data_IF_248308679035
#
_entry.id   IF_248308679035
#
_cell.length_a   1.000
_cell.length_b   1.000
_cell.length_c   1.000
_cell.angle_alpha   90.00
_cell.angle_beta   90.00
_cell.angle_gamma   90.00
#
_symmetry.space_group_name_H-M   'P 1'
#
loop_
_entity.id
_entity.type
_entity.pdbx_description
1 polymer ?
#
# COMPACT_ATOMS: atom_id res chain seq x y z
N UNK A 1 -7.13 46.00 -4.68
CA UNK A 1 -6.83 44.72 -3.86
C UNK A 1 -5.85 43.71 -4.50
N UNK A 2 -5.73 43.64 -5.76
CA UNK A 2 -4.86 42.75 -6.73
C UNK A 2 -3.43 43.08 -6.49
N UNK A 3 -3.24 44.26 -6.42
CA UNK A 3 -1.89 45.48 -6.03
C UNK A 3 -1.46 45.23 -4.83
N UNK A 4 -2.49 44.69 -3.51
CA UNK A 4 -2.20 44.16 -2.21
C UNK A 4 -1.82 43.28 -2.25
N UNK A 5 -2.65 42.43 -2.74
CA UNK A 5 -2.12 41.07 -2.40
C UNK A 5 -0.86 40.46 -3.19
N UNK A 6 -0.63 41.20 -4.21
CA UNK A 6 0.95 41.14 -4.52
C UNK A 6 2.13 41.59 -3.69
N UNK A 7 2.14 42.93 -3.25
CA UNK A 7 2.89 43.17 -2.26
C UNK A 7 3.21 42.49 -0.81
N UNK A 8 1.63 41.70 -0.43
CA UNK A 8 1.95 40.84 0.84
C UNK A 8 2.51 39.25 0.54
N UNK A 9 2.37 39.24 -0.69
CA UNK A 9 3.14 37.60 -1.12
C UNK A 9 3.97 38.09 -1.47
N UNK A 10 4.72 39.01 -1.93
CA UNK A 10 6.08 39.43 -1.72
C UNK A 10 6.62 39.66 -0.98
N UNK A 11 6.33 40.10 0.53
CA UNK A 11 6.62 40.62 1.67
C UNK A 11 6.58 39.14 2.17
N UNK A 12 5.84 38.22 2.11
CA UNK A 12 6.04 36.77 2.67
C UNK A 12 7.09 36.15 2.01
N UNK A 13 7.36 36.10 0.51
CA UNK A 13 8.47 35.47 -0.42
C UNK A 13 9.87 36.06 0.70
N UNK A 14 10.18 37.12 0.81
CA UNK A 14 11.26 37.62 1.21
C UNK A 14 11.15 37.20 2.92
N UNK A 15 10.62 37.00 3.45
CA UNK A 15 10.40 36.19 5.01
C UNK A 15 10.86 35.05 4.95
N UNK A 16 10.42 34.40 3.93
CA UNK A 16 10.88 32.90 3.49
C UNK A 16 12.52 32.81 3.38
N UNK A 17 12.51 33.86 2.20
CA UNK A 17 14.26 33.47 1.57
C UNK A 17 15.03 33.97 2.69
N UNK A 18 14.92 35.47 3.16
CA UNK A 18 15.53 35.68 4.57
C UNK A 18 15.86 34.54 5.65
N UNK A 19 15.04 33.95 5.92
CA UNK A 19 15.12 32.79 7.14
C UNK A 19 16.17 31.65 6.00
N UNK A 20 16.14 31.00 5.16
CA UNK A 20 16.90 30.59 4.58
C UNK A 20 18.25 30.67 4.26
N UNK A 21 18.63 32.43 3.46
CA UNK A 21 19.64 32.73 3.47
C UNK A 21 20.49 32.97 5.22
N UNK A 22 19.72 33.46 6.03
CA UNK A 22 20.40 33.38 7.49
C UNK A 22 20.61 31.75 8.22
N UNK A 23 19.89 30.71 7.67
CA UNK A 23 20.02 29.17 7.84
C UNK A 23 21.62 28.80 7.64
N UNK A 24 21.74 28.86 6.20
CA UNK A 24 22.91 28.70 5.34
C UNK A 24 23.39 29.58 5.95
N UNK A 25 23.98 31.09 6.47
CA UNK A 25 24.92 31.54 6.51
C UNK A 25 25.57 31.44 8.18
N UNK A 26 24.54 30.78 8.98
CA UNK A 26 24.80 29.98 10.14
C UNK A 26 25.33 28.36 10.22
N UNK A 27 24.67 28.31 9.44
CA UNK A 27 25.55 26.60 8.75
C UNK A 27 27.04 26.51 8.39
N UNK A 28 27.03 27.68 7.12
CA UNK A 28 28.57 27.68 6.96
C UNK A 28 29.48 28.45 7.41
N UNK A 29 29.12 29.12 8.86
CA UNK A 29 29.92 29.51 10.01
C UNK A 29 30.42 28.85 10.85
N UNK A 30 29.38 27.83 11.21
CA UNK A 30 29.67 26.40 11.81
C UNK A 30 30.81 25.65 11.01
N UNK A 31 30.75 24.89 9.65
CA UNK A 31 31.63 24.68 9.22
C UNK A 31 32.87 25.00 8.26
N UNK A 32 32.78 26.31 9.08
CA UNK A 32 34.27 27.15 8.70
C UNK A 32 34.93 26.86 10.12
N UNK A 33 34.49 26.45 11.11
CA UNK A 33 34.87 26.54 12.33
C UNK A 33 35.61 25.42 12.65
N UNK A 34 34.70 24.39 11.98
CA UNK A 34 35.27 23.10 12.53
C UNK A 34 34.66 21.87 11.84
N UNK A 35 35.74 21.66 10.46
CA UNK A 35 35.28 20.21 9.73
C UNK A 35 34.99 19.11 10.14
N UNK A 36 35.70 18.95 11.25
CA UNK A 36 35.35 17.94 12.15
C UNK A 36 33.85 17.49 12.24
N UNK A 37 33.17 18.59 12.78
CA UNK A 37 31.95 18.49 13.12
C UNK A 37 30.57 18.34 12.27
N UNK A 38 31.09 18.20 10.93
CA UNK A 38 30.59 17.33 9.93
C UNK A 38 29.67 15.72 10.16
N UNK A 39 30.50 15.25 11.01
CA UNK A 39 30.44 14.39 10.95
C UNK A 39 29.29 13.70 12.98
N UNK A 40 29.50 15.20 13.18
CA UNK A 40 28.53 15.18 14.47
C UNK A 40 27.08 15.27 14.25
N UNK A 41 26.12 14.47 14.32
CA UNK A 41 24.48 14.21 14.03
C UNK A 41 23.74 15.57 14.78
N UNK A 42 24.27 16.17 15.95
CA UNK A 42 23.92 17.52 16.73
C UNK A 42 24.07 18.59 16.29
N UNK A 43 24.80 18.77 15.28
CA UNK A 43 25.37 19.88 14.45
C UNK A 43 24.19 20.13 14.10
N UNK A 44 23.23 19.90 13.44
CA UNK A 44 21.85 20.59 13.31
C UNK A 44 21.38 20.97 14.25
N UNK A 45 21.27 20.45 15.46
CA UNK A 45 20.32 20.87 16.87
C UNK A 45 20.97 22.27 17.34
N UNK A 46 22.65 22.14 17.32
CA UNK A 46 22.87 23.38 17.72
C UNK A 46 22.94 24.66 16.92
N UNK A 47 22.87 24.53 15.30
CA UNK A 47 22.75 25.46 14.51
C UNK A 47 21.12 25.90 14.38
N UNK A 48 20.23 25.12 14.80
CA UNK A 48 19.00 25.39 15.46
C UNK A 48 18.90 26.27 16.45
N UNK A 49 19.91 26.25 17.41
CA UNK A 49 19.43 27.18 18.68
C UNK A 49 19.89 28.22 18.39
N UNK A 50 21.20 28.14 18.00
CA UNK A 50 21.89 29.71 17.19
C UNK A 50 20.56 30.21 16.37
N UNK A 51 19.79 29.39 15.33
CA UNK A 51 18.86 30.17 14.82
C UNK A 51 17.68 30.94 15.29
N UNK A 52 17.38 30.09 16.53
CA UNK A 52 16.34 30.77 17.36
C UNK A 52 16.46 32.15 18.25
N UNK A 53 18.07 31.95 18.65
CA UNK A 53 18.36 33.22 19.03
C UNK A 53 18.79 34.38 18.42
N UNK A 54 18.94 34.28 17.26
CA UNK A 54 19.20 35.46 16.39
C UNK A 54 17.93 36.00 16.28
N UNK A 55 18.20 37.41 16.33
CA UNK A 55 17.08 38.50 15.88
C UNK A 55 16.39 38.53 14.66
N UNK A 56 17.04 38.44 13.95
CA UNK A 56 16.86 38.38 12.51
C UNK A 56 16.06 37.19 12.17
N UNK A 57 15.99 36.15 12.44
CA UNK A 57 15.67 35.00 12.05
C UNK A 57 14.29 35.28 13.04
N UNK A 58 13.43 36.23 14.28
CA UNK A 58 12.48 36.71 13.99
C UNK A 58 11.63 38.01 13.98
N UNK A 59 12.46 38.11 13.19
CA UNK A 59 11.87 39.28 11.77
C UNK A 59 11.94 38.98 10.78
N UNK A 60 11.94 38.07 10.05
CA UNK A 60 11.43 37.52 9.29
C UNK A 60 10.33 36.14 9.40
N UNK A 61 10.85 35.83 10.38
CA UNK A 61 9.39 34.79 10.69
C UNK A 61 8.28 35.92 10.78
N UNK A 62 8.43 36.68 11.19
CA UNK A 62 7.21 37.77 11.64
C UNK A 62 6.73 38.24 10.55
N UNK A 63 7.54 38.77 9.39
CA UNK A 63 7.22 39.25 8.18
C UNK A 63 6.44 38.04 7.85
N UNK A 64 7.16 36.84 7.32
CA UNK A 64 6.46 35.76 6.97
C UNK A 64 5.16 35.65 6.89
N UNK A 65 4.76 35.58 8.47
CA UNK A 65 3.88 34.77 9.43
C UNK A 65 2.52 36.31 8.90
N UNK A 66 2.74 37.49 8.94
CA UNK A 66 2.14 39.06 8.56
C UNK A 66 1.65 39.29 7.37
N UNK A 67 2.89 38.25 6.27
CA UNK A 67 2.20 38.11 4.86
C UNK A 67 1.47 37.06 4.25
N UNK A 68 1.35 36.03 5.00
CA UNK A 68 0.88 35.12 4.89
C UNK A 68 -0.95 35.27 5.92
N UNK A 69 -0.75 35.80 6.48
CA UNK A 69 -2.47 35.99 7.14
C UNK A 69 -2.70 37.46 6.56
N UNK A 70 -2.34 38.20 5.69
CA UNK A 70 -2.60 39.37 4.77
C UNK A 70 -3.26 39.02 4.07
N UNK A 71 -2.48 37.86 3.57
CA UNK A 71 -2.49 37.09 1.83
C UNK A 71 -3.93 36.65 2.34
N UNK A 72 -4.61 35.55 3.20
CA UNK A 72 -5.30 34.84 3.50
C UNK A 72 -6.94 35.74 3.90
N UNK A 73 -6.45 36.80 4.52
CA UNK A 73 -7.83 37.57 4.45
C UNK A 73 -8.04 38.47 3.06
N UNK A 74 -7.08 38.92 2.33
CA UNK A 74 -7.29 39.71 1.11
C UNK A 74 -8.12 38.65 0.39
N UNK A 75 -8.13 37.26 0.08
CA UNK A 75 -8.81 36.35 -0.55
C UNK A 75 -9.74 36.09 -0.15
N UNK A 76 -10.17 35.93 1.31
CA UNK A 76 -11.49 35.87 2.11
C UNK A 76 -12.53 37.43 1.42
N UNK A 77 -11.79 37.98 1.59
CA UNK A 77 -12.75 39.82 1.12
C UNK A 77 -12.70 39.40 -0.47
N UNK A 78 -11.89 38.58 -1.65
CA UNK A 78 -12.12 38.86 -2.76
C UNK A 78 -13.64 37.75 -3.15
N UNK A 79 -13.38 36.61 -2.27
CA UNK A 79 -14.38 35.46 -2.31
C UNK A 79 -16.02 36.25 -2.13
N UNK A 80 -15.94 37.13 -1.11
CA UNK A 80 -17.19 37.54 -0.55
C UNK A 80 -17.69 38.32 -1.41
N UNK A 81 -16.69 39.42 -1.97
CA UNK A 81 -17.03 40.30 -3.16
C UNK A 81 -17.33 39.27 -4.11
N UNK A 82 -17.45 38.45 -4.70
CA UNK A 82 -17.46 37.58 -6.02
C UNK A 82 -18.85 37.11 -5.64
N UNK A 83 -18.98 36.32 -4.11
CA UNK A 83 -20.47 35.96 -3.95
C UNK A 83 -21.61 36.85 -4.09
N UNK A 84 -21.48 38.36 -4.05
CA UNK A 84 -22.14 39.57 -3.94
C UNK A 84 -22.36 39.90 -5.70
N UNK A 85 -21.41 39.73 -6.54
CA UNK A 85 -21.96 39.43 -7.71
C UNK A 85 -22.71 39.34 -8.25
N UNK A 86 -22.49 37.74 -7.80
CA UNK A 86 -22.69 36.91 -8.35
C UNK A 86 -24.44 36.53 -7.94
N UNK A 87 -24.94 36.95 -6.55
CA UNK A 87 -26.41 37.36 -5.96
C UNK A 87 -27.32 38.68 -6.85
N UNK A 88 -26.15 39.72 -7.44
CA UNK A 88 -26.92 40.81 -7.74
C UNK A 88 -26.74 40.90 -9.89
N UNK A 89 -26.37 39.40 -10.12
CA UNK A 89 -26.79 39.38 -11.91
C UNK A 89 -27.86 38.85 -11.87
N UNK A 90 -28.35 39.65 -12.86
CA UNK A 90 -29.84 39.39 -13.08
C UNK A 90 -29.62 38.03 -14.15
N UNK A 91 -31.13 37.20 -13.85
CA UNK A 91 -31.62 35.93 -14.85
C UNK A 91 -30.95 36.43 -15.99
N UNK A 92 -30.39 36.35 -16.78
CA UNK A 92 -30.64 36.56 -18.36
C UNK A 92 -31.30 35.42 -18.62
N UNK A 93 -33.14 35.71 -19.36
CA UNK A 93 -33.59 35.21 -19.83
C UNK A 93 -33.12 34.28 -20.53
N UNK A 94 -33.41 32.67 -20.30
CA UNK A 94 -33.17 31.64 -21.53
C UNK A 94 -34.54 31.59 -22.56
N UNK A 95 -33.92 32.54 -23.44
CA UNK A 95 -34.64 32.26 -24.70
C UNK A 95 -34.24 30.61 -25.00
N UNK A 96 -36.07 29.60 -25.15
CA UNK A 96 -35.18 28.10 -25.79
C UNK A 96 -34.80 28.08 -27.06
N UNK A 97 -33.79 27.27 -27.40
CA UNK A 97 -33.62 27.41 -28.79
C UNK A 97 -34.44 27.23 -29.46
N UNK A 98 -34.76 27.42 -30.92
CA UNK A 98 -35.73 26.78 -31.97
C UNK A 98 -35.66 25.54 -32.19
N UNK A 99 -36.76 24.94 -32.25
CA UNK A 99 -36.48 23.28 -32.73
C UNK A 99 -36.33 23.29 -34.28
N UNK A 100 -35.73 22.63 -34.93
CA UNK A 100 -35.06 22.70 -36.53
C UNK A 100 -35.53 21.03 -36.72
N UNK A 101 -37.13 21.32 -37.30
CA UNK A 101 -37.36 20.41 -38.18
C UNK A 101 -36.42 19.88 -39.09
N UNK A 102 -36.26 17.92 -39.27
CA UNK A 102 -35.37 17.33 -40.11
C UNK A 102 -36.38 17.38 -41.39
N UNK A 103 -36.15 17.94 -42.42
CA UNK A 103 -36.76 17.76 -44.34
C UNK A 103 -36.20 16.51 -44.68
N UNK A 104 -36.67 15.33 -44.69
CA UNK A 104 -36.28 14.28 -45.86
C UNK A 104 -36.74 14.63 -46.98
N UNK A 105 -35.81 14.51 -47.95
CA UNK A 105 -36.01 14.68 -49.38
C UNK A 105 -34.77 13.64 -49.72
N UNK A 106 -35.39 12.80 -51.07
CA UNK A 106 -34.39 11.53 -52.06
C UNK A 106 -33.93 12.96 -53.10
N UNK A 107 -32.88 12.42 -53.38
CA UNK A 107 -32.77 11.68 -54.67
C UNK A 107 -31.40 10.65 -55.15
N UNK A 108 -31.65 10.13 -55.66
CA UNK A 108 -30.79 9.43 -57.00
C UNK A 108 -29.18 9.85 -57.39
N UNK A 109 -28.66 8.94 -57.37
CA UNK A 109 -27.49 8.34 -58.04
C UNK A 109 -26.93 9.08 -59.28
N UNK A 110 -25.63 9.14 -59.90
CA UNK A 110 -24.89 8.15 -60.19
C UNK A 110 -23.34 8.09 -60.27
N UNK A 111 -22.72 7.05 -59.32
CA UNK A 111 -21.65 6.04 -60.30
C UNK A 111 -20.53 6.68 -60.93
N UNK A 112 -19.32 6.78 -59.96
CA UNK A 112 -18.29 6.64 -61.37
C UNK A 112 -16.93 5.60 -60.30
N UNK A 113 -16.49 5.10 -60.60
CA UNK A 113 -15.27 4.10 -60.49
C UNK A 113 -14.28 4.38 -60.01
N UNK A 114 -13.52 4.26 -59.08
CA UNK A 114 -11.87 3.65 -58.82
C UNK A 114 -11.43 3.34 -57.56
N UNK A 115 -10.66 2.13 -58.00
CA UNK A 115 -10.33 1.12 -57.24
C UNK A 115 -9.20 1.61 -56.24
N UNK A 116 -9.38 0.89 -54.70
CA UNK A 116 -8.39 1.62 -53.72
C UNK A 116 -6.60 1.13 -53.61
N UNK A 117 -6.38 2.08 -53.43
CA UNK A 117 -4.91 1.40 -53.26
C UNK A 117 -4.93 1.02 -51.99
N UNK A 118 -4.37 -0.62 -51.24
CA UNK A 118 -4.15 -0.82 -50.20
C UNK A 118 -3.40 -0.64 -48.88
N UNK A 119 -4.30 0.25 -47.63
CA UNK A 119 -3.23 0.64 -46.58
C UNK A 119 -3.44 0.00 -45.77
N UNK A 120 -3.19 -0.37 -44.93
CA UNK A 120 -2.61 -1.36 -43.70
C UNK A 120 -3.56 -0.94 -42.59
N UNK A 121 -4.29 -2.25 -41.65
CA UNK A 121 -4.83 -1.46 -40.60
C UNK A 121 -3.67 -2.43 -39.44
N UNK A 122 -2.90 -1.22 -38.39
CA UNK A 122 -2.88 -2.30 -37.63
C UNK A 122 -1.78 -0.97 -36.44
N UNK A 123 -3.04 -0.08 -35.67
CA UNK A 123 -2.37 0.82 -34.98
C UNK A 123 -3.63 1.10 -33.67
N UNK A 124 -4.97 1.62 -33.90
CA UNK A 124 -5.62 1.87 -33.10
C UNK A 124 -6.36 0.38 -32.60
N UNK A 125 -6.58 -0.75 -33.52
CA UNK A 125 -6.86 -1.87 -32.21
C UNK A 125 -5.55 -2.23 -31.64
N UNK A 126 -4.91 -2.24 -31.70
CA UNK A 126 -3.82 -2.67 -30.74
C UNK A 126 -3.84 -1.75 -29.43
N UNK A 127 -4.10 -0.51 -29.67
CA UNK A 127 -4.03 0.34 -28.22
C UNK A 127 -5.32 0.62 -27.41
N UNK A 128 -6.57 0.45 -28.46
CA UNK A 128 -7.80 -0.23 -28.07
C UNK A 128 -7.86 -1.35 -27.27
N UNK A 129 -7.50 -2.58 -27.35
CA UNK A 129 -7.35 -3.54 -26.65
C UNK A 129 -6.45 -3.63 -25.52
N UNK A 130 -5.78 -2.65 -25.12
CA UNK A 130 -4.34 -2.34 -24.19
C UNK A 130 -5.60 -1.82 -22.82
N UNK A 131 -6.28 -1.17 -22.60
CA UNK A 131 -6.91 -0.18 -22.03
C UNK A 131 -7.43 -0.93 -21.49
N UNK A 132 -8.33 -2.26 -21.91
CA UNK A 132 -9.45 -3.15 -21.25
C UNK A 132 -8.92 -3.93 -20.50
N UNK A 133 -7.36 -4.47 -20.62
CA UNK A 133 -6.38 -5.28 -20.06
C UNK A 133 -5.78 -4.82 -18.98
N UNK A 134 -5.66 -3.58 -18.78
CA UNK A 134 -4.30 -3.22 -18.43
C UNK A 134 -4.74 -3.58 -16.87
N UNK A 135 -5.52 -3.20 -16.25
CA UNK A 135 -5.75 -4.10 -14.55
C UNK A 135 -5.47 -5.55 -14.10
N UNK A 136 -5.73 -5.91 -15.31
CA UNK A 136 -5.58 -7.76 -15.32
C UNK A 136 -3.61 -7.71 -15.75
N UNK A 137 -3.44 -6.84 -16.19
CA UNK A 137 -1.67 -6.60 -16.70
C UNK A 137 -1.23 -6.69 -15.21
N UNK A 138 -1.55 -5.17 -15.03
CA UNK A 138 -0.82 -5.33 -13.27
C UNK A 138 -1.38 -6.40 -12.30
N UNK A 139 -2.09 -6.75 -12.34
CA UNK A 139 -2.60 -7.83 -10.86
C UNK A 139 -1.32 -8.96 -11.28
N UNK A 140 -1.23 -8.99 -12.85
CA UNK A 140 -0.54 -10.58 -12.87
C UNK A 140 0.90 -10.07 -12.89
N UNK A 141 1.69 -8.64 -13.26
CA UNK A 141 2.79 -7.99 -12.92
C UNK A 141 2.65 -8.34 -11.36
N UNK A 142 2.61 -7.96 -10.75
CA UNK A 142 2.30 -7.83 -8.94
C UNK A 142 2.46 -9.46 -8.96
N UNK A 143 1.45 -10.43 -9.43
CA UNK A 143 1.50 -11.51 -8.90
C UNK A 143 3.14 -12.12 -9.22
N UNK A 144 3.89 -12.04 -10.03
CA UNK A 144 4.66 -12.71 -10.72
C UNK A 144 5.97 -11.86 -9.87
N UNK A 145 6.22 -10.83 -9.34
CA UNK A 145 6.84 -10.18 -8.15
C UNK A 145 6.91 -10.58 -6.96
N UNK A 146 5.60 -11.24 -6.80
CA UNK A 146 5.52 -11.03 -5.07
C UNK A 146 5.46 -12.96 -4.86
N UNK A 147 5.48 -13.60 -6.09
CA UNK A 147 5.47 -14.97 -6.61
C UNK A 147 4.17 -15.87 -5.27
N UNK A 148 3.30 -15.43 -5.86
CA UNK A 148 1.95 -15.50 -5.38
C UNK A 148 1.18 -15.94 -6.48
N UNK A 149 0.08 -17.39 -6.04
CA UNK A 149 -0.64 -18.51 -6.84
C UNK A 149 -1.63 -17.44 -7.37
N UNK A 150 -2.04 -17.83 -8.56
CA UNK A 150 -3.57 -17.60 -9.21
C UNK A 150 -4.05 -18.46 -9.68
N UNK A 151 -5.49 -18.10 -9.40
CA UNK A 151 -6.43 -18.83 -9.96
C UNK A 151 -7.61 -17.93 -11.23
N UNK A 152 -7.64 -18.28 -12.38
CA UNK A 152 -8.69 -17.79 -13.65
C UNK A 152 -9.19 -18.90 -14.30
N UNK A 153 -10.33 -18.57 -14.72
CA UNK A 153 -10.79 -19.34 -15.66
C UNK A 153 -10.39 -19.25 -17.23
N UNK A 154 -10.21 -20.25 -18.00
CA UNK A 154 -9.33 -20.47 -18.85
C UNK A 154 -10.49 -21.41 -20.61
N UNK A 155 -10.56 -20.72 -21.55
CA UNK A 155 -11.11 -20.74 -22.42
C UNK A 155 -10.00 -21.33 -23.72
N UNK A 156 -10.47 -22.56 -24.00
CA UNK A 156 -9.17 -22.86 -25.38
C UNK A 156 -9.69 -22.16 -26.73
N UNK A 157 -9.01 -22.80 -27.71
CA UNK A 157 -9.20 -22.21 -28.98
C UNK A 157 -10.77 -23.22 -29.54
N UNK A 158 -10.69 -24.13 -28.67
CA UNK A 158 -12.11 -24.89 -28.90
C UNK A 158 -13.17 -24.84 -28.30
N UNK A 159 -13.06 -23.40 -27.44
CA UNK A 159 -14.46 -23.25 -26.14
C UNK A 159 -14.26 -23.88 -25.13
N UNK A 160 -13.95 -25.10 -24.90
CA UNK A 160 -13.62 -25.85 -23.21
C UNK A 160 -13.20 -24.49 -22.70
N UNK A 161 -13.65 -24.19 -21.69
CA UNK A 161 -13.40 -23.95 -20.50
C UNK A 161 -12.92 -24.77 -19.32
N UNK A 162 -12.02 -24.17 -18.50
CA UNK A 162 -11.48 -25.29 -17.59
C UNK A 162 -11.09 -23.84 -15.80
N UNK A 163 -11.13 -24.10 -15.20
CA UNK A 163 -10.35 -23.76 -13.91
C UNK A 163 -9.01 -24.37 -14.12
N UNK A 164 -8.01 -22.71 -13.21
CA UNK A 164 -6.68 -23.12 -13.99
C UNK A 164 -5.98 -22.49 -12.60
N UNK A 165 -5.01 -23.13 -11.78
CA UNK A 165 -4.23 -22.61 -11.00
C UNK A 165 -2.64 -22.33 -11.23
N UNK A 166 -2.23 -21.33 -11.00
CA UNK A 166 -0.84 -21.30 -11.66
C UNK A 166 -0.04 -20.51 -10.65
N UNK A 167 1.11 -20.72 -10.95
CA UNK A 167 2.15 -20.10 -10.42
C UNK A 167 2.93 -19.04 -11.52
N UNK A 168 2.70 -18.14 -11.67
CA UNK A 168 3.26 -17.28 -12.81
C UNK A 168 4.44 -16.70 -12.82
N UNK A 169 5.23 -16.47 -13.68
CA UNK A 169 6.57 -15.88 -14.29
C UNK A 169 7.30 -14.97 -14.65
N UNK A 170 6.67 -15.14 -15.81
CA UNK A 170 7.10 -13.87 -16.68
C UNK A 170 6.10 -14.08 -17.82
N UNK A 171 6.07 -12.27 -18.36
CA UNK A 171 5.06 -12.23 -19.64
C UNK A 171 5.95 -12.56 -20.97
N UNK A 172 5.51 -13.14 -21.70
CA UNK A 172 5.96 -13.20 -23.25
C UNK A 172 4.84 -13.19 -24.47
N UNK A 173 5.19 -12.47 -25.54
CA UNK A 173 4.49 -12.56 -27.08
C UNK A 173 4.54 -13.33 -27.81
N UNK A 174 3.29 -14.00 -27.95
CA UNK A 174 3.40 -15.30 -29.03
C UNK A 174 2.51 -14.53 -30.48
N UNK A 175 3.16 -15.01 -31.33
CA UNK A 175 2.31 -13.88 -32.61
C UNK A 175 1.07 -12.83 -32.94
N UNK A 176 1.91 -11.90 -31.93
CA UNK A 176 1.57 -10.89 -31.63
C UNK A 176 0.23 -11.01 -30.13
N UNK A 177 -0.03 -12.08 -29.85
CA UNK A 177 -1.07 -12.55 -28.46
C UNK A 177 -0.16 -11.79 -27.20
N UNK A 178 -0.61 -10.89 -26.47
CA UNK A 178 0.30 -11.30 -25.19
C UNK A 178 -0.29 -12.73 -24.43
N UNK A 179 1.20 -13.11 -23.73
CA UNK A 179 0.23 -14.61 -22.55
C UNK A 179 1.77 -14.69 -21.35
N UNK A 180 0.72 -14.82 -20.95
CA UNK A 180 1.30 -15.35 -19.29
C UNK A 180 2.17 -16.81 -19.51
N UNK A 181 3.57 -16.74 -18.93
CA UNK A 181 4.51 -18.03 -18.68
C UNK A 181 3.91 -18.68 -17.74
N UNK A 182 3.56 -19.68 -17.26
CA UNK A 182 3.42 -19.56 -15.52
C UNK A 182 3.36 -21.43 -14.87
N UNK A 183 3.77 -21.55 -14.39
CA UNK A 183 3.76 -22.83 -14.01
C UNK A 183 1.95 -23.56 -13.92
N UNK A 184 1.49 -24.35 -14.34
CA UNK A 184 0.18 -24.70 -14.23
C UNK A 184 0.10 -26.49 -13.28
N UNK A 185 -0.43 -25.93 -12.20
CA UNK A 185 -0.53 -27.40 -10.59
C UNK A 185 -1.29 -27.85 -11.41
N UNK A 186 -2.56 -27.94 -12.11
CA UNK A 186 -3.28 -28.94 -13.01
C UNK A 186 -2.76 -29.74 -13.96
N UNK A 187 -1.83 -29.78 -14.56
CA UNK A 187 -1.10 -30.17 -15.44
C UNK A 187 0.65 -30.48 -14.91
N UNK A 188 0.97 -30.19 -13.94
CA UNK A 188 2.22 -29.93 -13.53
C UNK A 188 3.44 -30.06 -13.92
N UNK A 189 2.82 -28.69 -15.08
CA UNK A 189 4.40 -28.38 -16.60
C UNK A 189 4.30 -27.37 -16.51
N UNK A 190 5.34 -26.35 -16.96
CA UNK A 190 5.24 -25.24 -17.56
C UNK A 190 4.58 -24.68 -18.66
N UNK A 191 3.86 -23.84 -18.79
CA UNK A 191 2.61 -23.67 -19.53
C UNK A 191 2.42 -22.28 -20.00
N UNK A 192 2.06 -21.70 -21.47
CA UNK A 192 1.62 -20.30 -21.88
C UNK A 192 0.46 -20.79 -21.67
N UNK A 193 -0.51 -19.36 -21.26
CA UNK A 193 -1.74 -18.46 -21.55
C UNK A 193 -1.94 -17.71 -22.10
N UNK A 194 -2.81 -17.69 -22.98
CA UNK A 194 -3.14 -16.27 -23.64
C UNK A 194 -4.14 -15.51 -22.90
N UNK A 195 -3.85 -13.92 -22.46
CA UNK A 195 -4.30 -13.16 -21.74
C UNK A 195 -6.03 -13.01 -22.00
N UNK A 196 -5.90 -12.79 -23.16
CA UNK A 196 -7.33 -12.16 -23.92
C UNK A 196 -7.90 -14.19 -23.47
N UNK A 197 -7.91 -14.57 -22.97
CA UNK A 197 -8.84 -16.22 -23.12
C UNK A 197 -8.85 -16.07 -21.54
N UNK A 198 -7.91 -15.37 -20.46
CA UNK A 198 -8.27 -15.66 -19.01
C UNK A 198 -9.47 -14.79 -18.19
N UNK A 199 -10.55 -15.01 -17.48
CA UNK A 199 -11.54 -14.93 -17.08
C UNK A 199 -11.49 -15.06 -15.39
N UNK A 200 -11.92 -14.10 -14.72
CA UNK A 200 -12.02 -14.30 -12.92
C UNK A 200 -10.69 -14.65 -12.48
N UNK A 201 -9.59 -13.85 -12.78
CA UNK A 201 -8.16 -14.14 -12.27
C UNK A 201 -8.27 -13.09 -10.98
N UNK A 202 -7.91 -14.17 -9.84
CA UNK A 202 -7.69 -13.71 -8.48
C UNK A 202 -6.47 -14.66 -8.07
N UNK A 203 -6.00 -13.62 -7.27
CA UNK A 203 -4.93 -14.38 -6.47
C UNK A 203 -4.93 -15.72 -5.20
N UNK A 204 -4.71 -16.47 -5.07
CA UNK A 204 -5.17 -17.34 -3.92
C UNK A 204 -3.74 -16.97 -3.20
N UNK A 205 -4.09 -16.65 -1.94
CA UNK A 205 -3.27 -16.48 -0.33
C UNK A 205 -3.34 -18.15 -0.40
N UNK A 206 -2.19 -18.19 0.60
CA UNK A 206 -1.55 -19.50 0.68
C UNK A 206 -2.74 -20.52 1.61
N UNK A 207 -3.30 -19.75 2.56
CA UNK A 207 -4.59 -20.37 3.20
C UNK A 207 -5.59 -20.95 2.84
N UNK A 208 -5.84 -20.40 1.50
CA UNK A 208 -7.16 -21.34 0.83
C UNK A 208 -6.73 -22.23 0.36
N UNK A 209 -5.68 -22.63 0.03
CA UNK A 209 -5.00 -24.27 -0.78
C UNK A 209 -5.08 -24.97 -0.06
N UNK A 210 -6.10 -25.10 1.17
CA UNK A 210 -6.42 -26.63 1.90
C UNK A 210 -7.67 -26.77 2.00
N UNK A 211 -8.34 -26.31 1.38
CA UNK A 211 -10.26 -26.52 1.76
C UNK A 211 -10.83 -26.72 0.11
N UNK A 212 -10.39 -27.41 -0.53
CA UNK A 212 -10.83 -28.01 -1.39
C UNK A 212 -10.72 -29.07 -2.27
N UNK A 213 -10.91 -30.11 -0.69
CA UNK A 213 -10.60 -31.93 -1.41
C UNK A 213 -11.41 -32.76 -0.49
N UNK A 214 -12.86 -32.60 -0.28
CA UNK A 214 -13.54 -33.59 0.19
C UNK A 214 -15.15 -33.37 -0.37
N UNK A 215 -15.57 -33.82 -1.30
CA UNK A 215 -16.27 -34.47 -1.76
C UNK A 215 -16.00 -35.72 -2.75
N UNK A 216 -16.67 -37.17 -2.57
CA UNK A 216 -17.75 -38.18 -1.84
C UNK A 216 -17.56 -39.41 -2.20
N UNK A 217 -17.32 -40.27 -1.51
CA UNK A 217 -17.52 -41.75 -2.26
C UNK A 217 -18.72 -41.68 -2.42
N UNK A 218 -18.81 -42.76 -3.79
CA UNK A 218 -19.96 -43.20 -4.01
C UNK A 218 -19.28 -44.27 -4.77
N UNK A 219 -19.86 -45.40 -4.27
CA UNK A 219 -19.67 -46.93 -4.41
C UNK A 219 -20.32 -47.00 -5.69
N UNK A 220 -20.09 -47.45 -6.89
CA UNK A 220 -20.21 -48.39 -7.95
C UNK A 220 -19.26 -49.17 -8.88
N UNK A 221 -19.12 -50.68 -7.84
CA UNK A 221 -18.53 -51.88 -8.56
C UNK A 221 -19.22 -52.01 -9.62
N UNK A 222 -18.68 -52.09 -10.60
CA UNK A 222 -17.81 -53.88 -11.07
C UNK A 222 -17.32 -53.97 -12.31
N UNK A 223 -16.42 -54.76 -13.20
CA UNK A 223 -15.46 -55.41 -13.14
C UNK A 223 -15.16 -55.29 -14.72
N UNK A 224 -14.13 -54.73 -15.39
CA UNK A 224 -13.98 -55.92 -16.24
C UNK A 224 -12.66 -56.16 -17.26
N UNK A 225 -11.82 -56.98 -17.24
CA UNK A 225 -10.83 -57.06 -18.59
C UNK A 225 -9.05 -56.52 -18.05
N UNK A 226 -8.57 -57.23 -18.14
CA UNK A 226 -6.94 -57.51 -18.53
C UNK A 226 -6.86 -57.65 -19.92
N UNK A 227 -5.87 -56.64 -20.05
CA UNK A 227 -5.25 -56.67 -21.21
C UNK A 227 -3.09 -56.44 -21.43
N UNK A 228 -2.29 -57.21 -21.14
CA UNK A 228 -1.22 -57.01 -21.12
C UNK A 228 -0.69 -55.69 -22.17
N UNK A 229 0.21 -54.73 -22.04
CA UNK A 229 1.00 -54.06 -22.92
C UNK A 229 2.10 -53.38 -22.52
N UNK A 230 3.41 -54.37 -22.39
CA UNK A 230 4.56 -53.81 -22.00
C UNK A 230 5.27 -52.44 -23.23
N UNK A 231 5.32 -51.61 -22.72
CA UNK A 231 7.08 -51.79 -23.65
C UNK A 231 7.95 -51.05 -22.86
N UNK A 232 9.46 -51.60 -22.45
CA UNK A 232 10.54 -51.26 -21.77
C UNK A 232 11.16 -49.83 -22.74
N UNK A 233 11.19 -49.19 -21.44
CA UNK A 233 12.35 -47.85 -21.49
C UNK A 233 13.35 -48.26 -20.31
N UNK A 234 14.43 -48.21 -20.88
CA UNK A 234 15.81 -48.65 -20.16
C UNK A 234 16.09 -46.78 -19.97
N UNK A 235 16.65 -46.27 -18.91
CA UNK A 235 16.51 -45.22 -18.47
C UNK A 235 18.58 -45.37 -18.49
N UNK A 236 19.19 -44.62 -19.15
CA UNK A 236 20.43 -44.61 -18.86
C UNK A 236 20.84 -43.43 -17.59
N UNK A 237 21.73 -44.00 -16.40
CA UNK A 237 22.30 -43.59 -14.91
C UNK A 237 23.07 -42.24 -15.60
N UNK A 238 22.56 -40.94 -14.30
CA UNK A 238 23.24 -39.67 -14.63
C UNK A 238 24.68 -40.09 -13.63
N UNK A 239 25.48 -39.33 -15.11
CA UNK A 239 27.16 -38.57 -14.32
C UNK A 239 26.98 -38.31 -12.98
N UNK A 240 27.60 -38.44 -12.28
CA UNK A 240 28.69 -37.82 -11.21
C UNK A 240 29.31 -36.24 -11.41
N UNK A 241 28.17 -35.18 -11.64
CA UNK A 241 29.69 -33.95 -11.41
C UNK A 241 29.81 -33.69 -10.28
N UNK A 242 31.24 -33.99 -9.15
CA UNK A 242 31.93 -33.31 -8.65
C UNK A 242 32.15 -31.73 -9.67
N UNK A 243 32.02 -30.46 -8.95
CA UNK A 243 33.07 -29.63 -9.08
C UNK A 243 33.66 -28.82 -7.92
N UNK A 244 34.56 -29.49 -8.29
CA UNK A 244 36.18 -28.95 -7.21
C UNK A 244 35.74 -27.05 -7.26
N UNK A 245 35.44 -26.68 -5.77
CA UNK A 245 35.84 -25.57 -5.15
C UNK A 245 37.51 -25.39 -5.16
N UNK A 246 38.61 -24.48 -5.58
CA UNK A 246 39.22 -24.06 -5.70
C UNK A 246 39.85 -23.33 -4.03
N UNK A 247 41.24 -23.64 -3.50
CA UNK A 247 41.47 -23.38 -2.83
C UNK A 247 41.68 -21.92 -2.60
N UNK A 248 41.80 -21.06 -2.16
CA UNK A 248 42.24 -19.47 -2.15
C UNK A 248 42.96 -19.53 -0.53
N UNK A 249 44.03 -19.80 -0.47
CA UNK A 249 45.38 -19.44 0.94
C UNK A 249 44.91 -17.87 1.63
N UNK A 250 45.03 -18.49 3.05
CA UNK A 250 45.26 -17.06 3.80
C UNK A 250 46.33 -16.50 3.73
N UNK A 251 46.53 -14.90 3.33
CA UNK A 251 48.12 -14.62 3.97
C UNK A 251 47.89 -14.07 4.92
N UNK A 252 48.76 -13.58 5.91
CA UNK A 252 49.25 -13.51 7.26
C UNK A 252 49.44 -12.12 7.57
N UNK A 253 48.59 -11.43 8.61
CA UNK A 253 48.85 -10.17 8.77
C UNK A 253 49.31 -10.01 10.76
N UNK A 254 50.39 -9.40 10.57
CA UNK A 254 50.78 -9.23 11.83
C UNK A 254 50.36 -8.45 12.81
N UNK A 255 50.47 -8.79 14.24
CA UNK A 255 49.84 -8.25 15.49
C UNK A 255 50.66 -7.02 15.90
N UNK A 256 49.80 -5.62 16.11
CA UNK A 256 50.65 -4.72 16.76
C UNK A 256 50.63 -4.95 18.04
N UNK A 257 51.86 -4.09 18.67
CA UNK A 257 52.18 -4.95 20.24
C UNK A 257 51.31 -3.93 21.18
N UNK A 258 51.07 -4.96 22.62
CA UNK A 258 50.16 -4.36 23.44
C UNK A 258 50.71 -3.03 24.00
N UNK A 259 50.24 -1.70 24.68
CA UNK A 259 51.27 -0.68 25.04
C UNK A 259 49.88 -1.12 26.81
N UNK A 260 50.52 -1.02 27.73
CA UNK A 260 50.71 -0.95 28.88
C UNK A 260 50.45 0.25 29.46
N UNK A 261 49.39 0.48 29.80
CA UNK A 261 48.51 1.69 30.35
C UNK A 261 48.45 1.37 32.19
N UNK A 262 49.68 1.65 32.71
CA UNK A 262 49.45 1.74 34.34
C UNK A 262 48.16 2.57 34.97
N UNK A 263 47.17 2.34 35.67
CA UNK A 263 46.16 2.70 36.29
C UNK A 263 46.42 2.80 37.78
N UNK A 264 46.66 4.36 37.98
CA UNK A 264 47.25 4.61 39.37
C UNK A 264 45.81 4.76 40.19
N UNK A 265 45.00 4.04 40.97
CA UNK A 265 44.40 4.07 42.24
C UNK A 265 44.31 5.02 43.40
N UNK A 266 43.28 5.83 43.34
CA UNK A 266 42.70 6.31 44.66
C UNK A 266 41.41 7.50 44.84
N UNK A 267 41.00 7.39 45.87
CA UNK A 267 39.83 6.74 45.84
C UNK A 267 38.52 7.54 46.55
N UNK A 268 37.22 6.80 46.72
CA UNK A 268 36.08 8.17 48.22
C UNK A 268 34.76 8.36 46.98
N UNK A 269 33.93 7.65 47.54
CA UNK A 269 32.51 7.40 47.70
C UNK A 269 31.48 8.83 47.06
N UNK A 270 30.34 7.90 46.27
CA UNK A 270 28.89 8.09 47.22
C UNK A 270 28.01 6.87 46.75
N UNK A 271 27.25 5.97 47.41
CA UNK A 271 26.71 5.04 46.54
C UNK A 271 25.12 5.63 45.93
N UNK A 272 24.93 5.19 44.37
CA UNK A 272 23.64 5.42 43.58
C UNK A 272 22.64 4.56 44.57
N UNK A 273 21.56 5.53 44.95
CA UNK A 273 20.74 4.71 45.21
C UNK A 273 19.45 3.42 44.44
N UNK A 274 19.65 2.31 45.43
CA UNK A 274 18.84 1.26 45.03
C UNK A 274 17.40 1.84 44.56
N UNK A 275 17.00 1.01 42.91
CA UNK A 275 15.38 1.26 42.72
C UNK A 275 14.55 0.45 43.44
N UNK A 276 13.97 0.99 44.30
CA UNK A 276 12.58 0.52 44.92
C UNK A 276 11.45 -0.36 43.91
N UNK A 277 11.02 -1.52 45.20
CA UNK A 277 10.32 -2.50 44.08
C UNK A 277 9.37 -2.23 43.86
N UNK A 278 8.81 -2.18 42.65
CA UNK A 278 7.32 -2.07 42.08
C UNK A 278 6.50 -3.27 42.53
N UNK A 279 5.27 -3.10 42.79
CA UNK A 279 4.56 -3.93 43.42
C UNK A 279 3.84 -4.66 42.46
N UNK A 280 4.39 -6.24 42.99
CA UNK A 280 4.48 -7.06 42.55
C UNK A 280 2.87 -8.07 42.59
N UNK A 281 1.97 -7.89 41.94
CA UNK A 281 1.14 -8.51 41.75
C UNK A 281 1.37 -9.73 40.83
N UNK A 282 1.60 -10.79 41.69
CA UNK A 282 2.08 -11.83 40.80
C UNK A 282 1.19 -12.68 40.05
N UNK A 283 1.24 -12.47 38.49
CA UNK A 283 1.34 -13.47 37.92
C UNK A 283 2.45 -14.19 37.47
N UNK A 284 2.80 -15.42 37.66
CA UNK A 284 3.98 -15.86 38.20
C UNK A 284 3.87 -15.88 35.84
N UNK A 285 4.66 -15.02 35.54
CA UNK A 285 4.80 -14.83 33.80
C UNK A 285 5.44 -16.09 33.41
N UNK A 286 4.38 -17.05 33.43
CA UNK A 286 5.33 -18.57 32.58
C UNK A 286 6.52 -18.40 31.37
N UNK A 287 7.16 -19.07 31.92
CA UNK A 287 8.62 -18.55 30.85
C UNK A 287 8.45 -19.70 29.76
N UNK A 288 7.35 -19.86 29.04
CA UNK A 288 7.18 -20.87 28.49
C UNK A 288 8.89 -21.65 27.30
N UNK A 289 9.42 -20.17 27.22
CA UNK A 289 10.52 -20.43 26.29
C UNK A 289 11.77 -21.42 26.60
N UNK A 290 11.93 -21.12 28.19
CA UNK A 290 13.16 -21.31 28.87
C UNK A 290 14.23 -22.51 28.40
N UNK A 291 13.17 -23.59 27.67
CA UNK A 291 14.28 -24.70 27.55
C UNK A 291 14.51 -24.83 25.87
N UNK A 292 14.01 -23.67 25.45
CA UNK A 292 14.30 -23.54 24.01
C UNK A 292 15.81 -22.73 23.71
N UNK A 293 16.79 -23.19 22.76
CA UNK A 293 17.88 -22.75 22.22
C UNK A 293 17.67 -21.54 21.18
N UNK A 294 18.60 -20.36 21.65
CA UNK A 294 18.40 -19.20 20.64
C UNK A 294 18.10 -19.45 18.85
N UNK A 295 18.73 -20.74 18.40
CA UNK A 295 18.30 -21.33 17.26
C UNK A 295 16.70 -21.63 16.88
N UNK A 296 16.31 -22.72 17.98
CA UNK A 296 14.30 -23.17 17.95
C UNK A 296 14.07 -22.22 18.00
N UNK A 297 14.34 -21.07 18.98
CA UNK A 297 13.48 -19.83 19.23
C UNK A 297 13.51 -19.24 17.60
N UNK A 298 14.29 -18.97 16.89
CA UNK A 298 14.53 -18.04 15.33
C UNK A 298 13.64 -19.11 14.80
N UNK A 299 13.47 -20.58 14.87
CA UNK A 299 12.55 -21.00 13.64
C UNK A 299 11.23 -20.99 14.28
N UNK A 300 10.79 -20.92 15.56
CA UNK A 300 9.68 -21.00 15.85
C UNK A 300 9.31 -19.17 15.39
N UNK A 301 9.76 -18.40 15.79
CA UNK A 301 9.54 -16.77 15.71
C UNK A 301 9.55 -17.12 14.11
N UNK A 302 10.01 -17.25 13.09
CA UNK A 302 9.81 -17.58 11.86
C UNK A 302 8.80 -17.87 11.45
N UNK A 303 8.32 -19.46 11.77
CA UNK A 303 6.96 -20.21 11.57
C UNK A 303 6.02 -19.27 12.07
N UNK A 304 5.87 -18.30 13.05
CA UNK A 304 4.66 -17.66 13.30
C UNK A 304 5.29 -15.89 13.44
N UNK A 305 5.95 -15.62 12.51
CA UNK A 305 6.41 -14.56 12.55
C UNK A 305 5.33 -12.90 12.67
N UNK A 306 4.13 -13.53 12.05
CA UNK A 306 2.66 -12.45 12.43
C UNK A 306 1.98 -12.66 13.52
N UNK A 307 2.48 -13.38 14.67
CA UNK A 307 1.59 -13.58 15.62
C UNK A 307 2.45 -13.06 16.89
N UNK A 308 1.56 -11.89 17.15
CA UNK A 308 1.91 -11.03 18.27
C UNK A 308 2.29 -11.24 19.60
N UNK A 309 1.74 -12.72 19.98
CA UNK A 309 1.20 -13.15 21.36
C UNK A 309 2.94 -14.08 21.34
N UNK A 310 3.08 -14.41 20.74
CA UNK A 310 4.08 -15.54 20.45
C UNK A 310 5.48 -15.21 20.30
N UNK A 311 5.06 -13.84 19.48
CA UNK A 311 6.72 -12.91 19.23
C UNK A 311 7.03 -11.69 20.75
N UNK A 312 6.16 -11.94 21.17
CA UNK A 312 6.29 -10.75 22.87
C UNK A 312 6.53 -11.65 23.84
N UNK A 313 6.30 -12.85 23.56
CA UNK A 313 6.88 -14.03 24.73
C UNK A 313 8.26 -14.54 24.57
N UNK A 314 8.56 -14.03 23.35
CA UNK A 314 9.90 -15.00 22.77
C UNK A 314 10.95 -13.70 22.73
N UNK A 315 10.54 -12.79 22.78
CA UNK A 315 11.22 -11.12 22.92
C UNK A 315 10.99 -11.37 24.25
N UNK A 316 10.41 -11.35 25.30
CA UNK A 316 10.70 -11.14 26.27
C UNK A 316 11.38 -12.48 27.12
N UNK A 317 11.52 -13.49 26.41
CA UNK A 317 12.62 -14.64 26.89
C UNK A 317 13.99 -14.13 26.75
N UNK A 318 14.07 -13.66 25.21
CA UNK A 318 15.45 -13.60 24.42
C UNK A 318 16.27 -12.11 25.28
N UNK A 319 15.27 -11.34 26.33
CA UNK A 319 15.60 -10.36 27.05
C UNK A 319 16.66 -10.95 28.88
N UNK A 320 16.66 -12.49 29.09
CA UNK A 320 17.55 -13.17 29.42
C UNK A 320 18.48 -13.23 29.36
N UNK A 321 19.17 -13.49 27.67
CA UNK A 321 19.84 -14.25 26.73
C UNK A 321 20.96 -12.87 26.42
N UNK A 322 22.34 -13.15 26.84
CA UNK A 322 23.34 -12.15 26.75
C UNK A 322 24.20 -12.12 25.46
N UNK A 323 23.66 -13.72 24.82
CA UNK A 323 24.74 -13.92 23.42
C UNK A 323 24.43 -12.72 21.96
N UNK A 324 24.98 -12.57 21.67
CA UNK A 324 24.71 -11.64 20.01
C UNK A 324 23.74 -12.04 19.32
N UNK A 325 23.95 -13.24 19.01
CA UNK A 325 22.58 -13.82 18.33
C UNK A 325 21.49 -13.90 18.90
N UNK A 326 20.90 -13.62 19.91
CA UNK A 326 19.74 -13.74 20.91
C UNK A 326 19.64 -11.99 20.64
N UNK A 327 20.57 -11.33 20.97
CA UNK A 327 20.39 -9.86 21.26
C UNK A 327 20.19 -9.44 19.43
N UNK A 328 20.43 -9.97 18.42
CA UNK A 328 20.26 -9.91 17.00
C UNK A 328 19.07 -9.85 16.87
N UNK A 329 18.48 -11.33 16.84
CA UNK A 329 16.86 -11.82 16.93
C UNK A 329 15.88 -11.12 17.64
N UNK A 330 16.53 -10.37 19.05
CA UNK A 330 15.45 -9.49 19.91
C UNK A 330 15.16 -8.45 19.16
N UNK A 331 15.84 -8.00 18.69
CA UNK A 331 16.21 -6.41 17.90
C UNK A 331 15.20 -6.95 16.85
N UNK A 332 15.38 -7.94 15.64
CA UNK A 332 14.29 -7.78 14.74
C UNK A 332 12.77 -7.90 15.26
N UNK A 333 12.25 -9.25 16.20
CA UNK A 333 11.41 -9.01 16.81
C UNK A 333 11.02 -7.86 17.19
N UNK A 334 11.76 -6.90 17.57
CA UNK A 334 11.37 -5.89 18.30
C UNK A 334 10.65 -4.59 17.35
N UNK A 335 11.78 -4.38 16.66
CA UNK A 335 11.29 -3.82 15.03
C UNK A 335 10.22 -4.58 14.61
N UNK A 336 9.73 -5.89 14.37
CA UNK A 336 8.50 -6.30 13.62
C UNK A 336 7.37 -6.15 14.64
N UNK A 337 7.54 -5.87 16.38
CA UNK A 337 6.45 -5.97 17.16
C UNK A 337 6.09 -4.38 17.05
N UNK A 338 7.16 -3.57 16.76
CA UNK A 338 7.02 -2.01 16.68
C UNK A 338 5.85 -1.95 15.14
N UNK A 339 6.62 -2.41 14.15
CA UNK A 339 5.51 -2.22 12.93
C UNK A 339 4.19 -3.41 12.95
N UNK A 340 3.95 -4.22 13.58
CA UNK A 340 2.59 -4.59 14.01
C UNK A 340 1.88 -3.54 15.00
N UNK A 341 2.68 -2.99 15.72
CA UNK A 341 1.90 -2.09 17.04
C UNK A 341 1.61 -1.16 15.95
N UNK A 342 1.82 -0.36 15.42
CA UNK A 342 2.15 1.08 14.31
C UNK A 342 0.40 0.43 13.59
N UNK A 343 0.58 -0.95 13.13
CA UNK A 343 -0.44 -1.85 12.07
C UNK A 343 -2.03 -1.62 13.05
N UNK A 344 -1.99 -1.55 14.67
CA UNK A 344 -3.08 -2.14 15.49
C UNK A 344 -4.13 -0.44 15.37
N UNK A 345 -4.62 -0.52 14.60
CA UNK A 345 -6.09 0.55 14.49
C UNK A 345 -7.12 0.31 15.14
N UNK A 346 -8.13 0.74 15.97
CA UNK A 346 -9.61 0.28 15.86
C UNK A 346 -10.39 0.43 15.04
N UNK A 347 -10.94 -0.93 14.44
CA UNK A 347 -12.04 -0.55 13.28
C UNK A 347 -13.08 0.33 12.98
N UNK A 348 -13.55 1.05 12.71
CA UNK A 348 -14.66 2.35 12.67
C UNK A 348 -15.77 1.64 12.46
N UNK A 349 -16.48 2.53 13.09
CA UNK A 349 -17.97 2.45 13.35
C UNK A 349 -18.62 2.79 12.41
N UNK A 350 -19.90 2.57 12.16
CA UNK A 350 -20.96 3.42 11.04
C UNK A 350 -21.88 3.90 11.60
N UNK A 351 -21.99 3.98 13.08
CA UNK A 351 -22.81 4.90 14.10
C UNK A 351 -22.59 6.23 13.38
N UNK A 352 -24.18 6.70 13.18
CA UNK A 352 -24.07 8.13 13.48
C UNK A 352 -24.47 8.70 14.59
N UNK A 353 -23.84 9.32 15.48
CA UNK A 353 -24.33 10.38 16.39
C UNK A 353 -24.56 11.56 15.44
N UNK A 354 -25.80 12.44 16.26
CA UNK A 354 -25.82 13.84 15.73
C UNK A 354 -24.70 14.49 16.53
N UNK A 355 -23.90 15.01 14.95
CA UNK A 355 -22.96 16.19 15.05
C UNK A 355 -23.12 17.33 15.37
N UNK A 356 -22.11 18.01 16.24
CA UNK A 356 -22.48 19.56 16.29
C UNK A 356 -22.46 19.94 15.06
N UNK A 357 -22.98 20.81 14.00
CA UNK A 357 -23.07 21.81 12.92
C UNK A 357 -21.58 22.72 12.74
N UNK A 358 -20.89 22.16 12.66
CA UNK A 358 -19.74 22.93 12.01
C UNK A 358 -18.49 22.04 11.31
N UNK A 359 -18.49 21.42 9.96
CA UNK A 359 -17.28 20.87 8.99
C UNK A 359 -16.88 22.42 8.14
N UNK A 360 -15.55 22.82 7.95
CA UNK A 360 -15.09 23.76 7.18
C UNK A 360 -14.86 22.96 5.85
N UNK A 361 -15.76 23.81 5.09
CA UNK A 361 -15.66 23.50 3.66
C UNK A 361 -14.08 23.19 2.51
N UNK A 362 -12.98 23.26 3.74
CA UNK A 362 -11.57 22.51 3.40
C UNK A 362 -11.45 21.53 3.70
N UNK A 363 -12.42 20.40 4.10
CA UNK A 363 -12.02 18.88 4.37
C UNK A 363 -12.32 18.07 2.74
N UNK A 364 -12.33 18.85 1.62
CA UNK A 364 -12.62 17.85 0.20
C UNK A 364 -11.46 18.70 0.00
N UNK A 365 -10.68 18.26 -0.10
CA UNK A 365 -9.02 18.49 -1.24
C UNK A 365 -9.06 18.71 -2.20
N UNK A 366 -9.89 17.45 -2.65
CA UNK A 366 -9.33 17.03 -4.33
C UNK A 366 -10.94 16.63 -4.67
N UNK A 367 -11.25 17.22 -6.09
CA UNK A 367 -12.47 17.08 -7.03
C UNK A 367 -12.95 15.60 -6.84
N UNK A 368 -12.19 14.69 -6.75
CA UNK A 368 -12.91 13.60 -6.63
C UNK A 368 -11.73 11.96 -6.27
N UNK A 369 -12.38 11.72 -4.96
CA UNK A 369 -11.47 10.62 -3.84
C UNK A 369 -11.15 9.81 -4.69
N UNK A 370 -10.03 9.21 -4.33
CA UNK A 370 -9.98 7.96 -4.87
C UNK A 370 -10.39 6.67 -4.90
N UNK A 371 -11.32 6.22 -4.53
CA UNK A 371 -12.72 5.03 -4.46
C UNK A 371 -12.70 5.18 -5.68
N UNK A 372 -13.42 6.67 -5.72
CA UNK A 372 -14.68 6.41 -6.97
C UNK A 372 -13.37 7.28 -8.28
N UNK A 373 -12.00 7.28 -8.12
CA UNK A 373 -11.09 6.97 -9.26
C UNK A 373 -10.93 6.09 -9.94
N UNK A 374 -10.87 4.76 -9.55
CA UNK A 374 -11.03 3.20 -9.18
C UNK A 374 -12.57 2.90 -9.50
N UNK A 375 -13.15 3.60 -10.00
CA UNK A 375 -14.95 3.48 -10.40
C UNK A 375 -15.40 2.89 -9.57
N UNK A 376 -14.94 2.56 -8.01
CA UNK A 376 -15.99 2.80 -6.48
C UNK A 376 -16.99 3.31 -6.65
N UNK A 377 -18.44 2.68 -6.75
CA UNK A 377 -19.42 3.25 -7.12
C UNK A 377 -20.63 2.36 -6.41
N UNK A 378 -21.47 2.92 -5.63
CA UNK A 378 -22.83 2.08 -4.46
C UNK A 378 -23.78 2.61 -4.91
N UNK A 379 -24.78 1.80 -3.79
CA UNK A 379 -26.34 2.78 -4.38
C UNK A 379 -26.95 1.94 -5.42
N UNK A 380 -28.54 2.39 -5.79
CA UNK A 380 -29.60 1.86 -6.46
C UNK A 380 -28.96 1.59 -8.61
N UNK A 381 -27.68 2.33 -8.45
CA UNK A 381 -27.26 2.70 -9.97
C UNK A 381 -25.51 2.22 -9.77
N UNK A 382 -25.19 1.68 -8.33
CA UNK A 382 -24.09 1.53 -8.51
C UNK A 382 -23.47 0.01 -8.75
N UNK A 383 -22.40 -0.08 -8.60
CA UNK A 383 -21.63 -1.68 -9.08
C UNK A 383 -22.23 -3.01 -8.51
N UNK A 384 -22.14 -3.99 -8.73
CA UNK A 384 -22.33 -5.05 -8.02
C UNK A 384 -21.56 -5.71 -6.63
N UNK A 385 -21.53 -5.81 -5.94
CA UNK A 385 -21.37 -6.43 -4.78
C UNK A 385 -19.58 -7.01 -5.10
N UNK A 386 -19.58 -7.85 -5.50
CA UNK A 386 -18.53 -8.29 -5.80
C UNK A 386 -17.88 -7.51 -7.21
N UNK A 387 -18.11 -6.80 -8.06
CA UNK A 387 -17.17 -5.72 -8.66
C UNK A 387 -16.81 -4.56 -7.87
N UNK A 388 -17.45 -4.47 -6.59
CA UNK A 388 -16.90 -3.26 -5.30
C UNK A 388 -15.87 -3.76 -4.78
N UNK A 389 -15.70 -5.04 -4.50
CA UNK A 389 -15.38 -6.02 -3.66
C UNK A 389 -13.78 -6.24 -4.64
N UNK A 390 -13.63 -6.42 -5.81
CA UNK A 390 -12.39 -6.33 -6.50
C UNK A 390 -11.48 -4.98 -6.83
N UNK A 391 -12.72 -3.89 -6.76
CA UNK A 391 -12.02 -3.07 -6.61
C UNK A 391 -11.26 -2.25 -5.46
N UNK A 392 -12.23 -2.83 -4.15
CA UNK A 392 -11.13 -2.79 -2.94
C UNK A 392 -9.99 -3.90 -2.46
N UNK A 393 -10.10 -4.82 -3.22
CA UNK A 393 -8.98 -5.63 -3.24
C UNK A 393 -7.94 -5.04 -4.61
N UNK A 394 -7.92 -4.26 -5.05
CA UNK A 394 -7.28 -3.55 -5.99
C UNK A 394 -6.56 -2.75 -5.99
N UNK A 395 -7.08 -1.73 -4.96
CA UNK A 395 -6.90 -0.73 -3.73
C UNK A 395 -6.09 -0.69 -2.72
N UNK A 396 -6.32 -2.25 -2.18
CA UNK A 396 -5.50 -2.76 -1.18
C UNK A 396 -3.84 -3.78 -1.47
N UNK A 397 -4.00 -4.23 -2.71
CA UNK A 397 -3.25 -5.15 -2.79
C UNK A 397 -2.02 -4.36 -3.83
N UNK A 398 -2.95 -3.62 -4.55
CA UNK A 398 -1.55 -2.92 -5.89
C UNK A 398 -1.15 -1.75 -5.81
N UNK A 399 -0.18 -1.03 -5.94
CA UNK A 399 0.29 0.07 -6.35
C UNK A 399 -0.47 0.97 -6.86
N UNK A 400 -0.81 2.58 -6.46
CA UNK A 400 -1.78 3.09 -6.79
C UNK A 400 -0.80 3.84 -7.48
N UNK A 401 -0.53 3.65 -9.04
CA UNK A 401 0.30 4.08 -9.84
C UNK A 401 -0.31 5.52 -10.69
N UNK A 402 -2.18 5.70 -10.76
CA UNK A 402 -2.84 6.68 -11.82
C UNK A 402 -2.99 7.92 -11.02
N UNK A 403 -2.33 8.26 -10.16
CA UNK A 403 -2.17 9.68 -9.49
C UNK A 403 -1.01 10.38 -9.48
N UNK A 404 -1.15 11.41 -10.30
CA UNK A 404 0.27 12.38 -10.15
C UNK A 404 0.37 13.12 -8.69
N UNK A 405 0.09 12.69 -7.47
CA UNK A 405 -0.20 13.21 -6.17
C UNK A 405 0.45 12.75 -5.45
N UNK A 406 1.72 12.85 -5.57
CA UNK A 406 2.41 11.81 -4.43
C UNK A 406 2.20 11.99 -2.44
N UNK A 407 2.00 13.40 -2.34
CA UNK A 407 1.27 13.74 -1.14
C UNK A 407 0.17 13.28 -0.93
N UNK A 408 -0.60 13.37 -1.63
CA UNK A 408 -1.67 12.31 -1.53
C UNK A 408 -1.67 10.89 -1.39
N UNK A 409 -1.58 10.43 -2.47
CA UNK A 409 -0.66 9.00 -2.42
C UNK A 409 -0.09 8.51 -0.87
N UNK A 410 0.75 9.25 -0.26
CA UNK A 410 1.10 8.90 0.96
C UNK A 410 0.34 8.97 1.97
N UNK A 411 -1.06 9.77 2.11
CA UNK A 411 -1.74 9.37 3.27
C UNK A 411 -2.50 8.15 3.26
N UNK A 412 -2.47 7.51 1.77
CA UNK A 412 -3.02 6.11 1.58
C UNK A 412 -1.65 4.70 1.85
N UNK A 413 -0.59 4.98 2.69
CA UNK A 413 0.39 4.07 2.37
C UNK A 413 0.76 3.28 1.23
N UNK A 414 1.40 2.02 1.81
CA UNK A 414 2.00 1.33 0.83
C UNK A 414 1.00 -0.12 0.48
N UNK A 415 1.11 -0.83 -0.91
CA UNK A 415 0.28 -1.57 -0.88
C UNK A 415 0.21 -2.72 0.37
N UNK A 416 -1.11 -3.39 0.96
CA UNK A 416 -0.96 -4.25 1.90
C UNK A 416 -0.43 -3.89 3.49
N UNK A 417 -0.55 -2.81 3.18
CA UNK A 417 0.06 -1.85 4.57
C UNK A 417 -1.78 -1.82 5.53
N UNK A 418 -0.98 -1.47 7.06
CA UNK A 418 -2.54 -1.34 7.98
C UNK A 418 -2.81 0.30 7.71
N UNK A 419 -2.23 1.07 7.30
CA UNK A 419 -2.31 2.66 6.79
C UNK A 419 -3.32 2.32 5.29
N UNK A 420 -2.87 1.58 4.45
CA UNK A 420 -3.71 1.38 3.61
C UNK A 420 -5.22 0.64 3.66
N UNK A 421 -5.35 -0.30 4.59
CA UNK A 421 -6.56 -0.23 4.89
C UNK A 421 -7.05 0.57 5.63
N UNK A 422 -6.38 1.20 6.62
CA UNK A 422 -6.79 2.38 7.91
C UNK A 422 -7.97 3.50 6.98
N UNK A 423 -7.25 3.82 6.19
CA UNK A 423 -7.71 5.03 5.08
C UNK A 423 -8.66 4.64 4.34
N UNK A 424 -8.40 3.26 4.09
CA UNK A 424 -9.84 2.71 2.91
C UNK A 424 -10.78 2.81 3.54
N UNK A 425 -10.83 1.58 4.99
CA UNK A 425 -12.21 1.67 6.23
C UNK A 425 -12.66 2.87 6.57
N UNK A 426 -12.21 3.88 6.78
CA UNK A 426 -12.48 5.28 6.90
C UNK A 426 -12.83 6.49 6.37
N UNK A 427 -12.82 6.10 5.15
CA UNK A 427 -13.24 6.55 4.25
C UNK A 427 -14.39 6.13 3.81
N UNK A 428 -15.06 4.62 3.90
CA UNK A 428 -15.99 4.30 3.42
C UNK A 428 -17.14 4.35 5.01
N UNK A 429 -16.09 4.27 5.97
CA UNK A 429 -17.38 4.39 7.35
C UNK A 429 -17.80 5.91 7.46
N UNK A 430 -16.70 7.17 7.21
CA UNK A 430 -16.90 8.24 6.94
C UNK A 430 -18.32 8.22 5.86
N UNK A 431 -17.95 8.14 4.66
CA UNK A 431 -19.51 8.09 3.26
C UNK A 431 -20.44 7.49 4.30
N UNK A 432 -20.43 6.37 5.10
CA UNK A 432 -21.35 5.89 5.63
C UNK A 432 -22.34 6.69 6.48
N UNK A 433 -21.41 7.16 7.68
CA UNK A 433 -21.92 8.19 8.95
C UNK A 433 -22.39 9.29 8.08
N UNK A 434 -22.39 10.26 7.01
CA UNK A 434 -22.56 11.18 6.43
C UNK A 434 -24.41 10.94 5.95
N UNK A 435 -23.99 9.66 4.81
CA UNK A 435 -25.53 9.48 4.25
C UNK A 435 -26.60 8.94 5.71
N UNK A 436 -26.28 8.03 6.88
CA UNK A 436 -26.97 8.28 7.51
C UNK A 436 -27.67 9.46 8.14
N UNK A 437 -26.86 11.17 8.15
CA UNK A 437 -27.15 12.08 9.06
C UNK A 437 -27.97 12.87 7.74
N UNK A 438 -27.56 12.49 6.56
CA UNK A 438 -28.36 13.39 5.45
C UNK A 438 -30.33 12.96 5.16
N UNK A 439 -30.07 11.85 4.88
CA UNK A 439 -31.68 11.20 4.64
C UNK A 439 -31.12 9.82 4.23
N UNK A 440 -31.26 8.88 5.32
CA UNK A 440 -31.16 7.68 5.12
C UNK A 440 -31.99 6.79 4.58
N UNK A 441 -33.56 7.22 4.09
CA UNK A 441 -34.30 6.74 3.08
C UNK A 441 -33.75 6.40 1.40
N UNK A 442 -32.86 7.88 1.25
CA UNK A 442 -32.71 7.52 0.29
C UNK A 442 -31.33 7.45 -0.22
N UNK A 443 -30.49 7.05 0.67
CA UNK A 443 -29.38 6.37 1.02
C UNK A 443 -29.14 5.12 1.31
N UNK A 444 -30.56 4.34 1.52
CA UNK A 444 -30.56 3.32 1.97
C UNK A 444 -29.53 1.92 1.35
N UNK A 445 -30.19 2.01 0.16
CA UNK A 445 -28.93 0.94 -0.65
C UNK A 445 -27.37 1.02 -0.72
N UNK A 446 -26.96 2.39 -0.34
CA UNK A 446 -25.37 2.60 -0.46
C UNK A 446 -25.37 2.60 0.44
N UNK A 447 -25.76 2.93 2.05
CA UNK A 447 -25.23 2.31 2.81
C UNK A 447 -25.40 0.68 3.32
N UNK A 448 -26.51 0.13 2.91
CA UNK A 448 -26.00 -1.39 2.91
C UNK A 448 -25.13 -1.49 2.10
N UNK A 449 -24.69 -1.37 1.16
CA UNK A 449 -23.76 -1.78 0.28
C UNK A 449 -22.30 -1.39 0.90
N UNK A 450 -21.93 -0.25 1.24
CA UNK A 450 -21.01 0.39 2.52
C UNK A 450 -20.84 -0.50 3.26
N UNK A 451 -21.83 -0.88 4.12
CA UNK A 451 -21.47 -1.49 5.40
C UNK A 451 -21.44 -2.95 5.48
N UNK A 452 -21.41 -3.87 3.99
CA UNK A 452 -21.68 -4.83 3.70
C UNK A 452 -19.86 -4.84 3.06
N UNK A 453 -19.00 -4.05 2.07
CA UNK A 453 -18.18 -3.93 2.11
C UNK A 453 -16.91 -3.28 3.26
N UNK A 454 -17.54 -2.82 4.38
CA UNK A 454 -16.98 -2.84 5.23
C UNK A 454 -17.03 -4.02 5.96
N UNK A 455 -17.97 -4.92 6.42
CA UNK A 455 -17.72 -6.64 6.92
C UNK A 455 -16.78 -7.47 6.19
N UNK A 456 -16.83 -6.80 4.80
CA UNK A 456 -15.95 -7.38 3.52
C UNK A 456 -14.59 -7.24 4.05
N UNK A 457 -13.80 -6.26 3.88
CA UNK A 457 -12.39 -5.32 4.30
C UNK A 457 -12.43 -5.95 5.70
N UNK A 458 -13.21 -6.25 7.11
CA UNK A 458 -12.71 -6.31 7.74
C UNK A 458 -12.44 -7.84 8.04
N UNK A 459 -13.26 -8.91 7.76
CA UNK A 459 -13.07 -10.38 7.33
C UNK A 459 -11.67 -10.45 6.60
N UNK A 460 -11.72 -10.49 5.43
CA UNK A 460 -10.83 -10.45 4.41
C UNK A 460 -9.64 -10.05 4.94
N UNK A 461 -9.00 -8.59 5.88
CA UNK A 461 -7.68 -8.25 5.99
C UNK A 461 -7.74 -7.50 7.62
N UNK A 462 -8.43 -7.43 7.97
CA UNK A 462 -8.52 -6.97 9.93
C UNK A 462 -8.43 -8.12 10.25
N UNK A 463 -9.05 -9.22 11.10
CA UNK A 463 -9.36 -10.30 11.16
C UNK A 463 -8.53 -11.38 11.32
N UNK A 464 -7.70 -11.65 10.02
CA UNK A 464 -6.71 -12.63 9.94
C UNK A 464 -5.35 -11.89 9.86
N UNK A 465 -5.31 -10.93 10.20
CA UNK A 465 -4.33 -9.87 9.73
C UNK A 465 -3.95 -9.51 11.70
N UNK A 466 -4.99 -9.55 12.27
CA UNK A 466 -4.74 -8.38 13.56
C UNK A 466 -5.57 -9.40 14.64
N UNK A 467 -5.17 -10.96 14.78
CA UNK A 467 -6.03 -11.73 15.91
C UNK A 467 -5.63 -11.15 17.18
N UNK A 468 -6.10 -10.02 18.02
CA UNK A 468 -6.45 -9.77 19.02
C UNK A 468 -7.22 -10.75 20.10
N UNK A 469 -6.77 -11.44 20.73
CA UNK A 469 -7.44 -12.09 22.28
C UNK A 469 -7.97 -11.24 23.25
N UNK A 470 -9.70 -11.07 22.75
CA UNK A 470 -10.49 -10.27 23.55
C UNK A 470 -10.63 -10.66 25.03
N UNK A 471 -10.23 -9.59 25.95
CA UNK A 471 -10.83 -10.53 27.39
C UNK A 471 -12.11 -11.06 27.27
N UNK A 472 -12.51 -12.93 27.72
CA UNK A 472 -13.55 -12.86 27.61
C UNK A 472 -14.38 -12.16 29.20
N UNK A 473 -15.80 -11.13 28.80
CA UNK A 473 -16.22 -11.21 30.08
C UNK A 473 -16.68 -12.31 30.48
#
# INVERSE_FOLDING_TARGET
>A
MKLLKFLFTVLWGLGYLGNGILFISIEWSFLQQSFVQIFNPLLHLQVFGVLLTARLFWAFLTMAVVGSYAVSIINRYIAQAAEQTAFHAPKAVYQSPPQFQERKSSNSLPSVRSAPPQTFPNSAAIKVETELVKPQIELLEWAIQSSQKVRFSYETKNGEKSDRTVTPINFKTFKQTLCLESYCHLRNAKRSFALKRMQNIKIISVNQANSQHVTSDEVITTPEVETKLTPTLQFPSSEVIQNDYEQVTCQEVVKPPLVNIEVKASPIQTPLPKPEPKNKDNHVKQRPYLKYRTNELETIAASKWDNVEVLNQIHDELEFRSRKKALDLRKRIATKLTALQETQFSYPTTIANLGSDNLSNDVFKYEQGLLKHYGYKVGKSGLSQSKRQQILDAVFLLPLSQIDNAAYLSEWGEPKSAKRLQKMVDSIAAFTRNAKRRNRRSFGKAIQDWETDLAYLKKTYYDNCFSFGYPRT
#
